data_IF_113695014537
#
_entry.id   IF_113695014537
#
_cell.length_a   1.000
_cell.length_b   1.000
_cell.length_c   1.000
_cell.angle_alpha   90.00
_cell.angle_beta   90.00
_cell.angle_gamma   90.00
#
_symmetry.space_group_name_H-M   'P 1'
#
loop_
_entity.id
_entity.type
_entity.pdbx_description
1 polymer ?
#
# COMPACT_ATOMS: atom_id res chain seq x y z
N UNK A 1 4.02 -14.61 21.21
CA UNK A 1 5.04 -13.64 20.86
C UNK A 1 5.41 -14.18 19.61
N UNK A 2 5.70 -14.96 18.86
CA UNK A 2 6.44 -15.68 17.19
C UNK A 2 5.00 -15.47 16.38
N UNK A 3 4.04 -15.68 16.91
CA UNK A 3 3.15 -15.56 15.47
C UNK A 3 2.93 -14.25 15.29
N UNK A 4 2.94 -13.01 16.02
CA UNK A 4 2.90 -11.58 16.02
C UNK A 4 4.03 -10.99 15.42
N UNK A 5 5.25 -11.52 15.24
CA UNK A 5 6.28 -11.61 14.83
C UNK A 5 6.28 -11.95 13.43
N UNK A 6 5.64 -13.54 12.92
CA UNK A 6 5.14 -13.77 11.42
C UNK A 6 4.52 -12.82 10.93
N UNK A 7 3.52 -12.28 11.62
CA UNK A 7 2.27 -11.63 10.91
C UNK A 7 2.85 -10.04 10.74
N UNK A 8 3.72 -10.07 11.32
CA UNK A 8 4.40 -8.85 11.12
C UNK A 8 5.33 -8.37 9.81
N UNK A 9 6.59 -9.47 10.00
CA UNK A 9 7.32 -9.29 8.57
C UNK A 9 6.67 -10.07 7.45
N UNK A 10 5.76 -11.02 7.21
CA UNK A 10 5.18 -11.28 6.46
C UNK A 10 4.04 -10.09 5.95
N UNK A 11 3.29 -9.73 6.52
CA UNK A 11 2.49 -8.28 6.30
C UNK A 11 3.58 -7.15 5.48
N UNK A 12 4.67 -6.75 6.25
CA UNK A 12 5.91 -5.86 5.71
C UNK A 12 6.62 -6.15 4.26
N UNK A 13 6.99 -7.79 3.92
CA UNK A 13 7.16 -7.61 2.92
C UNK A 13 5.90 -8.18 1.71
N UNK A 14 5.20 -8.73 2.02
CA UNK A 14 3.90 -8.19 1.62
C UNK A 14 3.67 -6.68 0.97
N UNK A 15 3.54 -5.73 1.92
CA UNK A 15 3.37 -4.32 1.71
C UNK A 15 4.36 -3.51 0.91
N UNK A 16 5.76 -4.28 1.00
CA UNK A 16 6.68 -3.53 0.37
C UNK A 16 6.53 -4.28 -1.45
N UNK A 17 6.19 -5.40 -1.95
CA UNK A 17 6.05 -5.96 -2.84
C UNK A 17 4.68 -5.11 -3.79
N UNK A 18 3.41 -5.40 -2.86
CA UNK A 18 2.36 -4.33 -3.26
C UNK A 18 2.15 -3.45 -3.43
N UNK A 19 3.07 -2.77 -2.93
CA UNK A 19 2.84 -0.91 -2.71
C UNK A 19 2.95 -0.27 -4.25
N UNK A 20 4.96 -0.81 -5.37
CA UNK A 20 4.64 -0.46 -6.09
C UNK A 20 3.51 -0.77 -7.31
N UNK A 21 3.44 -1.86 -7.22
CA UNK A 21 1.81 -2.35 -8.15
C UNK A 21 0.52 -2.23 -8.01
N UNK A 22 0.70 -1.58 -6.31
CA UNK A 22 -0.50 -0.01 -6.49
C UNK A 22 -0.27 1.33 -7.02
N UNK A 23 0.90 1.55 -7.15
CA UNK A 23 1.53 2.63 -7.99
C UNK A 23 1.12 2.93 -9.32
N UNK A 24 1.41 1.91 -10.01
CA UNK A 24 1.42 1.37 -11.12
C UNK A 24 -0.31 1.08 -11.57
N UNK A 25 -1.13 0.92 -10.65
CA UNK A 25 -2.47 0.37 -11.14
C UNK A 25 -3.00 1.87 -11.11
N UNK A 26 -2.54 2.36 -9.85
CA UNK A 26 -3.54 3.76 -9.39
C UNK A 26 -2.33 4.82 -10.53
N UNK A 27 -1.99 4.70 -10.93
CA UNK A 27 -1.63 5.73 -12.27
C UNK A 27 -2.24 4.76 -13.58
N UNK A 28 -2.15 3.64 -13.81
CA UNK A 28 -2.98 3.10 -14.99
C UNK A 28 -4.56 3.54 -14.90
N UNK A 29 -5.36 3.59 -13.61
CA UNK A 29 -6.76 3.65 -13.67
C UNK A 29 -6.84 5.19 -13.04
N UNK A 30 -6.07 6.40 -12.69
CA UNK A 30 -6.20 7.33 -12.40
C UNK A 30 -6.92 7.89 -11.26
N UNK A 31 -6.31 7.18 -10.71
CA UNK A 31 -6.41 7.30 -8.65
C UNK A 31 -5.57 8.05 -8.62
N UNK A 32 -5.35 8.97 -8.97
CA UNK A 32 -4.39 10.30 -8.96
C UNK A 32 -4.67 11.29 -8.25
N UNK A 33 -4.01 11.54 -7.09
CA UNK A 33 -3.93 13.23 -6.42
C UNK A 33 -3.74 14.17 -7.49
N UNK A 34 -4.49 15.04 -7.53
CA UNK A 34 -4.07 16.42 -8.29
C UNK A 34 -2.98 17.23 -7.37
N UNK A 35 -2.55 17.87 -7.80
CA UNK A 35 -1.92 18.94 -7.42
C UNK A 35 -2.77 20.34 -7.01
N UNK A 36 -2.40 21.22 -6.13
CA UNK A 36 -3.83 21.94 -5.75
C UNK A 36 -2.67 23.18 -4.47
N UNK A 37 -3.68 23.98 -4.64
CA UNK A 37 -2.62 25.47 -4.38
C UNK A 37 -1.80 25.39 -2.31
N UNK A 38 -2.98 24.10 -2.05
CA UNK A 38 -2.19 23.62 -0.34
C UNK A 38 -1.22 22.43 -0.59
N UNK A 39 -1.28 21.79 -1.60
CA UNK A 39 -0.08 20.86 -1.68
C UNK A 39 1.29 21.60 -2.14
N UNK A 40 1.97 20.28 -1.40
CA UNK A 40 3.38 20.86 -2.50
C UNK A 40 4.26 20.01 -2.96
N UNK A 41 3.20 18.95 -3.93
CA UNK A 41 3.65 18.05 -4.93
C UNK A 41 2.99 18.99 -6.33
N UNK A 42 3.72 19.10 -6.96
CA UNK A 42 3.77 19.52 -8.72
C UNK A 42 3.01 18.63 -9.42
N UNK A 43 3.30 17.25 -9.24
CA UNK A 43 2.97 16.16 -10.21
C UNK A 43 1.60 15.15 -9.49
N UNK A 44 1.07 14.44 -10.35
CA UNK A 44 -0.12 13.61 -9.75
C UNK A 44 0.46 12.56 -8.78
N UNK A 45 0.03 12.12 -7.51
CA UNK A 45 0.32 11.07 -7.18
C UNK A 45 -0.72 10.10 -6.91
N UNK A 46 -0.35 9.39 -7.08
CA UNK A 46 -1.30 7.90 -6.64
C UNK A 46 -1.54 7.66 -5.38
N UNK A 47 -3.36 8.24 -4.61
CA UNK A 47 -3.79 7.97 -3.83
C UNK A 47 -4.22 6.37 -3.14
N UNK A 48 -3.67 4.90 -3.49
CA UNK A 48 -3.79 4.05 -3.49
C UNK A 48 -3.21 2.95 -2.67
N UNK A 49 -2.33 3.62 -1.96
CA UNK A 49 -0.75 3.36 -1.08
C UNK A 49 -1.39 2.28 0.04
N UNK A 50 -2.71 2.54 0.55
CA UNK A 50 -3.39 2.83 2.18
C UNK A 50 -4.19 1.21 1.21
N UNK A 51 -4.82 0.80 0.39
CA UNK A 51 -4.19 -0.22 0.29
C UNK A 51 -4.21 -1.22 -0.29
N UNK A 52 -2.58 -1.19 -0.91
CA UNK A 52 -1.92 -2.06 -0.59
C UNK A 52 -1.06 -2.61 0.75
N UNK A 53 -1.47 -1.78 1.81
CA UNK A 53 -0.77 -1.46 2.96
C UNK A 53 -2.26 -2.52 3.59
N UNK A 54 -3.55 -2.07 3.23
CA UNK A 54 -4.54 -3.38 4.04
C UNK A 54 -4.73 -4.25 3.71
N UNK A 55 -4.29 -4.77 2.48
CA UNK A 55 -4.71 -6.02 1.77
C UNK A 55 -3.08 -6.72 2.03
N UNK A 56 -1.95 -6.95 2.41
CA UNK A 56 -0.79 -7.13 2.80
C UNK A 56 -1.16 -7.44 4.35
N UNK A 57 -1.99 -6.78 5.04
CA UNK A 57 -2.06 -6.82 6.64
C UNK A 57 -3.19 -8.20 6.57
N UNK A 58 -4.18 -7.90 5.20
CA UNK A 58 -5.21 -9.09 5.85
C UNK A 58 -4.70 -10.47 5.38
N UNK A 59 -3.69 -10.44 4.16
CA UNK A 59 -3.23 -11.84 3.60
C UNK A 59 -2.55 -12.55 5.33
N UNK A 60 -1.62 -11.59 6.05
CA UNK A 60 -0.34 -11.73 6.48
C UNK A 60 -1.74 -12.62 7.65
N UNK A 61 -2.59 -11.98 8.16
CA UNK A 61 -3.89 -12.08 8.88
C UNK A 61 -4.50 -13.12 8.41
N UNK A 62 -5.02 -13.43 7.70
CA UNK A 62 -5.52 -15.02 7.27
C UNK A 62 -4.38 -16.15 7.06
N UNK A 63 -3.17 -15.53 6.95
CA UNK A 63 -2.44 -16.87 6.55
C UNK A 63 -1.55 -17.04 8.26
N UNK A 64 -1.44 -16.21 9.38
CA UNK A 64 -0.74 -16.70 10.93
C UNK A 64 -1.64 -16.20 11.70
N UNK A 65 -2.81 -15.43 11.75
CA UNK A 65 -3.67 -14.64 13.00
C UNK A 65 -4.60 -15.97 13.13
#
# INVERSE_FOLDING_TARGET
MSTYLLILFSALLLAAGITPLARNVGSRWGFMDQPSQRKIHSTPIPRVGGVAVFLAFMVALLLFG
#
